data_IF_276386502093
#
_entry.id   IF_276386502093
#
_cell.length_a   1.000
_cell.length_b   1.000
_cell.length_c   1.000
_cell.angle_alpha   90.00
_cell.angle_beta   90.00
_cell.angle_gamma   90.00
#
_symmetry.space_group_name_H-M   'P 1'
#
loop_
_entity.id
_entity.type
_entity.pdbx_description
1 polymer ?
#
# COMPACT_ATOMS: atom_id res chain seq x y z
N UNK A 1 -42.13 3.84 18.51
CA UNK A 1 -41.56 2.70 17.78
C UNK A 1 -40.45 2.62 18.54
N UNK A 2 -40.04 1.20 18.65
CA UNK A 2 -39.08 0.65 19.63
C UNK A 2 -37.92 0.18 19.01
N UNK A 3 -36.38 1.07 19.32
CA UNK A 3 -35.68 0.39 19.68
C UNK A 3 -34.46 -0.30 18.81
N UNK A 4 -33.13 0.26 19.21
CA UNK A 4 -32.02 -0.53 18.78
C UNK A 4 -31.15 -0.78 17.30
N UNK A 5 -30.28 0.62 17.62
CA UNK A 5 -28.48 0.23 16.99
C UNK A 5 -28.23 -1.49 16.67
N UNK A 6 -28.30 -1.08 15.10
CA UNK A 6 -27.12 -2.09 14.91
C UNK A 6 -26.16 -1.28 14.21
N UNK A 7 -25.11 -1.67 15.63
CA UNK A 7 -23.76 -1.52 15.65
C UNK A 7 -23.02 -2.51 14.00
N UNK A 8 -22.31 -2.23 13.65
CA UNK A 8 -21.11 -3.13 13.25
C UNK A 8 -21.21 -3.79 12.01
N UNK A 9 -21.00 -3.13 10.87
CA UNK A 9 -20.69 -4.32 9.40
C UNK A 9 -19.10 -4.18 9.51
N UNK A 10 -17.99 -3.86 10.28
CA UNK A 10 -16.83 -3.94 10.18
C UNK A 10 -16.12 -5.60 9.68
N UNK A 11 -16.99 -6.13 8.63
CA UNK A 11 -15.63 -7.07 7.96
C UNK A 11 -15.98 -7.81 6.72
N UNK A 12 -15.71 -6.76 5.61
CA UNK A 12 -16.13 -7.43 4.11
C UNK A 12 -14.91 -7.44 3.23
N UNK A 13 -14.19 -7.56 3.57
CA UNK A 13 -12.72 -8.30 2.55
C UNK A 13 -12.12 -7.27 1.44
N UNK A 14 -11.82 -6.23 2.41
CA UNK A 14 -10.55 -5.75 1.52
C UNK A 14 -9.48 -6.68 1.91
N UNK A 15 -9.28 -7.56 0.80
CA UNK A 15 -8.37 -8.49 -0.08
C UNK A 15 -7.25 -7.31 -0.24
N UNK A 16 -7.19 -6.64 0.80
CA UNK A 16 -5.65 -6.12 0.59
C UNK A 16 -4.03 -6.81 0.00
N UNK A 17 -3.54 -6.63 -1.20
CA UNK A 17 -2.95 -7.74 -1.34
C UNK A 17 -1.91 -7.51 -0.59
N UNK A 18 -1.50 -8.30 0.55
CA UNK A 18 -0.64 -8.48 1.52
C UNK A 18 0.34 -9.34 0.89
N UNK A 19 0.70 -9.33 -0.25
CA UNK A 19 1.44 -10.49 -1.07
C UNK A 19 2.02 -10.02 -2.10
N UNK A 20 2.03 -8.12 -2.14
CA UNK A 20 2.80 -8.07 -4.00
C UNK A 20 3.81 -7.68 -3.82
N UNK A 21 3.92 -6.75 -2.34
CA UNK A 21 5.20 -6.50 -2.21
C UNK A 21 6.06 -7.77 -1.28
N UNK A 22 7.35 -7.87 -1.83
CA UNK A 22 8.70 -8.98 -1.23
C UNK A 22 8.26 -9.08 0.17
N UNK A 23 9.56 -9.57 1.17
CA UNK A 23 9.72 -9.18 2.53
C UNK A 23 10.46 -8.20 2.21
N UNK A 24 10.40 -7.01 3.48
CA UNK A 24 11.38 -5.72 3.50
C UNK A 24 12.60 -6.10 4.52
N UNK A 25 13.04 -5.80 4.07
CA UNK A 25 14.59 -5.43 5.16
C UNK A 25 14.84 -4.13 5.12
N UNK A 26 15.33 -3.59 6.55
CA UNK A 26 16.27 -2.38 6.82
C UNK A 26 17.15 -2.66 7.14
N UNK A 27 18.75 -2.85 6.39
CA UNK A 27 20.07 -2.81 7.20
C UNK A 27 20.04 -4.44 7.32
N UNK A 28 19.70 -5.54 6.58
CA UNK A 28 19.24 -6.66 6.78
C UNK A 28 18.50 -7.80 7.43
N UNK A 29 18.12 -6.78 8.49
CA UNK A 29 16.90 -7.61 9.03
C UNK A 29 15.44 -6.79 8.78
N UNK A 30 14.56 -8.01 8.88
CA UNK A 30 12.86 -8.17 8.88
C UNK A 30 12.75 -7.50 10.18
N UNK A 31 12.36 -6.05 9.74
CA UNK A 31 11.53 -4.69 10.55
C UNK A 31 10.07 -4.99 10.08
N UNK A 32 9.30 -4.66 11.26
CA UNK A 32 7.80 -4.39 10.70
C UNK A 32 8.01 -2.76 9.35
N UNK A 33 7.33 -3.37 8.64
CA UNK A 33 7.42 -2.59 7.19
C UNK A 33 5.85 -1.79 6.74
N UNK A 34 4.69 -2.34 7.64
CA UNK A 34 3.15 -2.39 6.85
C UNK A 34 3.10 -0.69 7.16
N UNK A 35 3.29 -0.19 8.22
CA UNK A 35 3.18 1.21 8.45
C UNK A 35 3.61 2.00 7.71
N UNK A 36 5.20 1.89 7.35
CA UNK A 36 5.85 2.46 6.09
C UNK A 36 5.00 2.60 4.57
N UNK A 37 4.63 0.87 4.80
CA UNK A 37 4.11 0.34 3.44
C UNK A 37 2.92 1.31 3.26
N UNK A 38 1.91 1.41 3.93
CA UNK A 38 0.49 1.76 3.98
C UNK A 38 0.89 3.20 3.70
N UNK A 39 1.63 3.82 4.56
CA UNK A 39 2.06 5.47 4.27
C UNK A 39 2.66 5.88 2.94
N UNK A 40 3.47 5.30 2.21
CA UNK A 40 3.77 4.60 1.17
C UNK A 40 2.63 4.69 -0.15
N UNK A 41 1.52 3.60 -0.03
CA UNK A 41 0.91 3.73 -0.51
C UNK A 41 0.03 5.48 -1.03
N UNK A 42 0.01 5.60 0.53
CA UNK A 42 -1.06 6.38 0.55
C UNK A 42 -0.50 7.80 -0.59
N UNK A 43 0.56 7.83 -0.40
CA UNK A 43 1.40 9.04 -0.90
C UNK A 43 1.44 9.04 -2.18
N UNK A 44 1.90 8.01 -2.97
CA UNK A 44 2.01 7.30 -4.15
C UNK A 44 0.72 7.69 -5.21
N UNK A 45 -0.73 6.73 -4.29
CA UNK A 45 -1.94 7.38 -4.79
C UNK A 45 -2.34 8.60 -5.34
N UNK A 46 -2.38 9.50 -3.91
CA UNK A 46 -2.43 11.03 -4.19
C UNK A 46 -1.52 11.93 -5.09
N UNK A 47 -0.55 11.02 -5.59
CA UNK A 47 0.51 11.44 -6.24
C UNK A 47 0.02 11.32 -7.92
N UNK A 48 -0.55 10.04 -7.98
CA UNK A 48 -0.45 9.66 -9.38
C UNK A 48 -1.93 10.23 -9.24
N UNK A 49 -3.37 10.46 -8.14
CA UNK A 49 -4.47 11.44 -8.87
C UNK A 49 -4.07 12.70 -9.35
N UNK A 50 -2.99 13.67 -8.51
CA UNK A 50 -2.73 14.86 -9.06
C UNK A 50 -1.96 14.81 -10.19
N UNK A 51 -1.58 14.20 -10.48
CA UNK A 51 -0.81 14.20 -11.87
C UNK A 51 -1.65 13.82 -13.05
N UNK A 52 -2.83 13.24 -12.67
CA UNK A 52 -3.96 12.95 -13.66
C UNK A 52 -3.50 11.87 -14.39
N UNK A 53 -2.45 10.61 -14.24
CA UNK A 53 -1.47 9.54 -14.86
C UNK A 53 -1.96 8.74 -15.76
N UNK A 54 -3.16 7.81 -15.22
CA UNK A 54 -4.01 7.67 -16.25
C UNK A 54 -5.23 7.34 -15.00
N UNK A 55 -6.53 6.80 -15.60
CA UNK A 55 -7.69 6.01 -15.17
C UNK A 55 -7.53 5.74 -13.59
N UNK A 56 -7.97 6.19 -12.41
CA UNK A 56 -7.51 5.10 -11.40
C UNK A 56 -8.10 3.65 -11.73
N UNK A 57 -7.15 3.29 -11.25
CA UNK A 57 -7.25 2.12 -10.82
C UNK A 57 -7.12 0.82 -12.32
N UNK A 58 -6.75 1.35 -13.00
CA UNK A 58 -6.02 0.60 -14.29
C UNK A 58 -4.57 0.11 -14.22
N UNK A 59 -4.49 -0.63 -14.95
CA UNK A 59 -2.80 -1.48 -14.94
C UNK A 59 -2.00 -0.30 -14.71
N UNK A 60 -2.18 0.75 -15.94
CA UNK A 60 -1.40 1.67 -15.57
C UNK A 60 -0.89 2.92 -14.69
N UNK A 61 -2.07 2.60 -14.02
CA UNK A 61 -2.02 4.23 -12.81
C UNK A 61 -1.37 2.94 -11.67
N UNK A 62 -1.90 1.57 -11.41
CA UNK A 62 -1.32 0.74 -10.56
C UNK A 62 0.14 0.32 -10.96
N UNK A 63 1.01 0.60 -12.12
CA UNK A 63 2.33 -0.14 -11.90
C UNK A 63 2.85 1.24 -11.86
N UNK A 64 2.18 2.62 -11.72
CA UNK A 64 3.33 4.31 -11.46
C UNK A 64 3.14 4.14 -10.14
N UNK A 65 1.93 3.83 -9.42
CA UNK A 65 1.91 3.75 -8.04
C UNK A 65 2.64 2.81 -7.25
N UNK A 66 3.15 1.98 -8.51
CA UNK A 66 3.94 0.91 -7.77
C UNK A 66 5.60 1.22 -7.39
N UNK A 67 5.78 2.08 -8.57
CA UNK A 67 7.13 2.50 -8.36
C UNK A 67 6.97 3.34 -7.37
N UNK A 68 6.59 4.21 -7.04
CA UNK A 68 6.68 5.51 -6.76
C UNK A 68 6.61 4.98 -4.92
N UNK A 69 5.87 3.79 -4.55
CA UNK A 69 5.75 2.65 -3.46
C UNK A 69 7.48 2.44 -3.10
N UNK A 70 8.01 1.83 -4.23
CA UNK A 70 9.03 1.05 -4.03
C UNK A 70 10.12 2.29 -3.90
N UNK A 71 10.05 3.24 -4.23
CA UNK A 71 11.11 4.33 -4.06
C UNK A 71 10.76 5.16 -2.72
N UNK A 72 9.84 5.36 -2.33
CA UNK A 72 9.38 6.06 -0.89
C UNK A 72 9.58 5.04 0.12
N UNK A 73 9.63 3.67 -0.05
CA UNK A 73 10.13 2.69 1.29
C UNK A 73 11.76 2.38 0.75
N UNK A 74 12.37 2.65 -0.54
CA UNK A 74 13.74 2.92 -0.71
C UNK A 74 14.16 4.41 0.51
N UNK A 75 14.14 5.35 0.16
CA UNK A 75 13.93 6.69 0.96
C UNK A 75 13.86 5.90 2.17
N UNK A 76 12.85 5.58 2.90
CA UNK A 76 12.82 4.92 4.26
C UNK A 76 13.97 4.28 5.16
N UNK A 77 14.75 3.46 3.94
CA UNK A 77 15.76 2.68 4.11
C UNK A 77 15.31 1.16 4.71
N UNK A 78 14.07 0.77 3.52
CA UNK A 78 13.66 -0.64 3.25
C UNK A 78 14.10 -0.69 1.62
N UNK A 79 14.59 -2.26 1.50
CA UNK A 79 15.09 -2.96 0.99
C UNK A 79 14.10 -3.96 0.51
N UNK A 80 13.79 -3.79 -1.13
CA UNK A 80 12.32 -5.21 -1.37
C UNK A 80 13.64 -6.38 -1.14
N UNK A 81 13.08 -7.29 -0.26
CA UNK A 81 13.47 -8.57 -0.83
C UNK A 81 13.51 -9.42 -1.86
N UNK A 82 14.36 -9.20 -2.89
CA UNK A 82 13.98 -10.03 -4.13
C UNK A 82 13.92 -11.82 -3.93
N UNK A 83 12.61 -12.20 -4.14
CA UNK A 83 13.10 -14.24 -3.94
C UNK A 83 13.63 -14.08 -5.25
N UNK A 84 15.00 -14.56 -4.41
CA UNK A 84 15.55 -15.71 -5.65
C UNK A 84 15.08 -16.79 -5.86
#
# INVERSE_FOLDING_TARGET
>A
MIVALFLVGLAGCSTTPSSYYGKYTRGGERVDYMAELKECRVVARNKADKDNYADTGTAVWLSYVDEYVLACMKNKGFELVKRK
#
